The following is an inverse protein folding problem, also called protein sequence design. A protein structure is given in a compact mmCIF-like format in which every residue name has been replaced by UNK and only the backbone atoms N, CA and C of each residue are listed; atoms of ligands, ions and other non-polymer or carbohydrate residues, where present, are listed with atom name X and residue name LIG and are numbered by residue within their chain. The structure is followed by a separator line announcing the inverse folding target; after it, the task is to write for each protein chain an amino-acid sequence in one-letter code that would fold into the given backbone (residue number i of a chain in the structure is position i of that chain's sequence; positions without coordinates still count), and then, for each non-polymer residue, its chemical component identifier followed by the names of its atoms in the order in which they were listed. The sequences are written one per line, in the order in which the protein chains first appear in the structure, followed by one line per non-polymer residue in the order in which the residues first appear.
data_IF_561589998050
#
_entry.id   IF_561589998050
#
_cell.length_a   1.000
_cell.length_b   1.000
_cell.length_c   1.000
_cell.angle_alpha   90.00
_cell.angle_beta   90.00
_cell.angle_gamma   90.00
#
_symmetry.space_group_name_H-M   'P 1'
#
loop_
_entity.id
_entity.type
_entity.pdbx_description
1 polymer ?
#
# COMPACT_ATOMS: atom_id res chain seq x y z
N UNK A 1 12.23 -4.67 -18.29
CA UNK A 1 11.42 -5.72 -18.28
C UNK A 1 12.35 -5.20 -16.87
N UNK A 2 11.02 -5.65 -15.71
CA UNK A 2 12.18 -5.70 -14.58
C UNK A 2 12.13 -7.17 -14.24
N UNK A 3 13.81 -7.31 -13.63
CA UNK A 3 14.26 -8.58 -13.86
C UNK A 3 14.48 -8.93 -11.85
N UNK A 4 13.96 -8.55 -10.59
CA UNK A 4 13.42 -8.86 -9.81
C UNK A 4 13.56 -9.90 -9.49
N UNK A 5 14.72 -10.60 -8.52
CA UNK A 5 14.56 -11.61 -8.40
C UNK A 5 14.43 -12.62 -7.14
N UNK A 6 14.08 -11.04 -6.35
CA UNK A 6 13.65 -11.84 -4.71
C UNK A 6 12.13 -11.05 -5.17
N UNK A 7 11.40 -11.58 -3.95
CA UNK A 7 9.91 -11.22 -3.02
C UNK A 7 10.35 -11.48 -1.67
N UNK A 8 9.40 -10.27 -1.05
CA UNK A 8 9.22 -10.33 0.28
C UNK A 8 8.09 -10.44 0.69
N UNK A 9 7.47 -11.05 1.86
CA UNK A 9 6.22 -11.41 2.19
C UNK A 9 6.43 -10.32 3.61
N UNK A 10 5.60 -9.54 4.03
CA UNK A 10 4.96 -9.30 4.89
C UNK A 10 3.72 -10.02 5.55
N UNK A 11 3.29 -10.12 6.73
CA UNK A 11 2.01 -10.60 7.52
C UNK A 11 1.42 -10.17 8.43
N UNK A 12 0.45 -11.08 9.20
CA UNK A 12 -0.30 -10.40 10.59
C UNK A 12 -0.17 -11.76 11.14
N UNK A 13 0.43 -11.43 12.19
CA UNK A 13 0.80 -12.85 13.42
C UNK A 13 -0.53 -12.48 14.35
N UNK A 14 -0.09 -13.43 15.37
CA UNK A 14 -1.79 -13.68 16.29
C UNK A 14 -1.99 -12.63 16.89
N UNK A 15 -1.35 -11.39 16.87
CA UNK A 15 -1.07 -10.19 17.60
C UNK A 15 -2.70 -9.77 16.53
N UNK A 16 -2.44 -9.94 15.63
CA UNK A 16 -3.37 -8.85 14.67
C UNK A 16 -4.60 -10.28 13.91
N UNK A 17 -4.89 -11.04 15.12
CA UNK A 17 -5.48 -12.34 14.30
C UNK A 17 -4.98 -13.08 12.90
N UNK A 18 -3.85 -12.72 12.77
CA UNK A 18 -3.14 -13.54 11.73
C UNK A 18 -2.55 -14.92 12.24
N UNK A 19 -2.10 -15.75 10.89
CA UNK A 19 -1.07 -16.79 11.23
C UNK A 19 0.22 -16.77 10.65
N UNK A 20 0.84 -15.74 10.14
CA UNK A 20 2.23 -15.25 10.00
C UNK A 20 3.21 -15.38 11.03
N UNK A 21 4.28 -15.35 10.45
CA UNK A 21 5.40 -15.53 11.65
C UNK A 21 6.31 -14.47 11.64
N UNK A 22 5.98 -13.15 10.40
CA UNK A 22 6.97 -12.21 10.12
C UNK A 22 7.63 -12.16 8.60
N UNK A 23 8.41 -11.45 8.34
CA UNK A 23 8.95 -11.53 7.08
C UNK A 23 9.68 -12.88 6.10
N UNK A 24 8.90 -13.29 4.85
CA UNK A 24 9.08 -14.13 4.33
C UNK A 24 9.80 -13.85 2.96
N UNK A 25 11.19 -14.18 2.60
CA UNK A 25 12.05 -14.02 1.20
C UNK A 25 11.80 -14.96 0.45
N UNK A 26 11.81 -14.99 -0.68
CA UNK A 26 11.95 -15.95 -1.60
C UNK A 26 12.64 -15.47 -3.24
N UNK A 27 13.16 -16.23 -3.50
CA UNK A 27 13.49 -16.61 -4.77
C UNK A 27 12.58 -16.41 -5.88
N UNK A 28 12.44 -15.49 -6.85
CA UNK A 28 11.41 -15.21 -7.90
C UNK A 28 11.91 -15.89 -9.49
N UNK A 29 11.11 -16.67 -10.05
CA UNK A 29 11.39 -16.72 -11.45
C UNK A 29 11.28 -15.69 -12.20
N UNK A 30 12.14 -15.24 -12.98
CA UNK A 30 11.36 -13.97 -14.03
C UNK A 30 10.93 -14.42 -14.77
N UNK A 31 10.76 -15.82 -15.36
CA UNK A 31 10.18 -16.33 -16.66
C UNK A 31 8.59 -17.04 -16.55
N UNK A 32 8.22 -17.34 -14.87
CA UNK A 32 6.66 -17.72 -14.79
C UNK A 32 6.58 -17.38 -13.61
N UNK A 33 7.04 -16.34 -12.81
CA UNK A 33 6.81 -15.68 -11.65
C UNK A 33 6.62 -16.45 -10.73
N UNK A 34 7.16 -17.77 -10.75
CA UNK A 34 7.24 -18.67 -9.60
C UNK A 34 8.09 -18.66 -8.51
N UNK A 35 7.40 -19.17 -7.14
CA UNK A 35 8.70 -18.87 -6.14
C UNK A 35 9.15 -19.97 -5.04
N UNK A 36 10.01 -19.96 -4.42
CA UNK A 36 10.89 -20.60 -3.95
C UNK A 36 11.21 -19.72 -2.37
N UNK A 37 10.32 -20.46 -1.16
CA UNK A 37 11.30 -20.04 0.27
C UNK A 37 12.45 -19.74 0.02
N UNK A 38 13.54 -18.90 1.32
CA UNK A 38 14.11 -18.57 1.35
C UNK A 38 14.74 -18.48 2.90
N UNK A 39 14.27 -17.35 3.32
CA UNK A 39 14.39 -17.13 4.65
C UNK A 39 13.13 -16.60 5.09
N UNK A 40 12.88 -16.75 6.66
CA UNK A 40 12.07 -16.32 7.61
C UNK A 40 12.37 -15.31 8.50
N UNK A 41 11.92 -14.03 8.68
CA UNK A 41 12.69 -13.07 9.90
C UNK A 41 11.17 -12.96 10.93
N UNK A 42 11.09 -13.77 11.89
CA UNK A 42 10.31 -13.20 13.23
C UNK A 42 10.09 -11.89 13.32
N UNK A 43 8.91 -10.98 13.52
CA UNK A 43 8.73 -9.45 13.38
C UNK A 43 7.34 -9.44 14.03
N UNK A 44 7.09 -8.61 14.70
CA UNK A 44 5.29 -8.94 15.08
C UNK A 44 4.81 -8.11 13.96
N UNK A 45 4.02 -8.78 13.57
CA UNK A 45 2.81 -8.29 12.13
C UNK A 45 3.10 -7.26 11.42
N UNK A 46 4.85 -7.53 10.74
CA UNK A 46 5.12 -6.82 9.83
C UNK A 46 4.19 -6.23 8.45
N UNK A 47 3.43 -5.77 8.77
CA UNK A 47 2.16 -5.52 7.69
C UNK A 47 1.87 -5.16 6.20
N UNK A 48 3.16 -4.06 6.44
CA UNK A 48 3.86 -3.46 5.07
C UNK A 48 5.61 -2.97 5.12
N UNK A 49 5.90 -3.29 3.74
CA UNK A 49 7.18 -2.99 3.71
C UNK A 49 7.11 -2.57 2.53
N UNK A 50 8.76 -1.90 2.74
CA UNK A 50 9.34 -1.16 1.30
C UNK A 50 11.25 -1.16 1.77
N UNK A 51 11.43 -0.46 0.17
CA UNK A 51 13.09 -1.07 0.45
C UNK A 51 13.51 0.64 0.25
N UNK A 52 14.57 0.55 0.90
CA UNK A 52 15.64 1.78 0.39
C UNK A 52 16.04 1.73 -0.83
N UNK A 53 16.19 2.85 -1.49
CA UNK A 53 16.15 3.20 -3.24
C UNK A 53 17.56 2.82 -3.39
N UNK A 54 18.46 2.92 -2.75
CA UNK A 54 19.66 2.46 -3.32
C UNK A 54 21.00 1.38 -1.90
N UNK A 55 20.44 1.36 -0.96
CA UNK A 55 20.55 0.38 0.05
C UNK A 55 19.94 -1.11 0.41
N UNK A 56 20.71 -1.93 0.43
CA UNK A 56 20.33 -3.20 0.62
C UNK A 56 19.86 -3.33 2.09
N UNK A 57 18.31 -2.21 2.42
CA UNK A 57 17.65 -2.34 3.53
C UNK A 57 16.17 -2.11 2.86
N UNK A 58 15.68 -2.29 3.99
CA UNK A 58 13.75 -2.74 3.56
C UNK A 58 13.54 -2.56 5.44
N UNK A 59 12.48 -1.37 4.81
CA UNK A 59 11.57 -0.88 6.15
C UNK A 59 10.55 -1.86 6.58
N UNK A 60 10.11 -1.75 7.27
CA UNK A 60 8.68 -2.67 7.64
C UNK A 60 8.16 -1.80 9.05
N UNK A 61 6.27 -1.56 8.82
CA UNK A 61 5.79 -1.38 9.40
C UNK A 61 5.15 -2.53 10.69
N UNK A 62 5.43 -2.77 11.84
CA UNK A 62 5.19 -3.52 12.52
C UNK A 62 3.84 -3.45 13.71
N UNK A 63 2.73 -3.99 12.59
CA UNK A 63 1.14 -3.44 12.84
C UNK A 63 0.45 -3.39 15.06
N UNK A 64 1.36 -4.54 15.10
CA UNK A 64 1.46 -5.50 16.72
C UNK A 64 1.21 -4.36 17.71
N UNK A 65 0.73 -4.67 18.74
CA UNK A 65 0.39 -3.44 20.40
C UNK A 65 0.05 -2.22 20.44
N UNK A 66 -0.02 -1.81 21.10
CA UNK A 66 -0.70 -0.29 21.27
C UNK A 66 0.50 0.77 19.92
N UNK A 67 1.16 0.68 20.40
CA UNK A 67 2.17 1.55 19.73
C UNK A 67 3.01 0.69 18.98
N UNK A 68 3.22 0.67 18.19
CA UNK A 68 3.80 -0.15 16.93
C UNK A 68 4.97 0.36 16.67
N UNK A 69 5.75 -0.05 16.12
CA UNK A 69 7.32 -0.10 15.70
C UNK A 69 7.37 -0.49 13.89
N UNK A 70 9.12 0.48 13.67
CA UNK A 70 9.52 -0.28 12.45
C UNK A 70 10.52 -0.39 12.85
N UNK A 71 11.09 -2.13 11.97
CA UNK A 71 12.09 -2.43 11.56
C UNK A 71 13.47 -2.09 10.41
N UNK A 72 14.22 -1.90 10.65
CA UNK A 72 15.21 -2.04 9.45
C UNK A 72 15.78 -2.97 9.51
N UNK A 73 15.49 -3.52 8.65
CA UNK A 73 16.34 -5.19 8.11
C UNK A 73 16.84 -4.88 6.79
N UNK A 74 18.06 -5.78 7.09
CA UNK A 74 19.62 -5.90 5.55
C UNK A 74 18.82 -6.88 5.74
N UNK A 75 18.62 -7.21 3.58
CA UNK A 75 18.51 -8.01 2.87
C UNK A 75 19.86 -8.46 2.11
N UNK A 76 19.76 -9.33 2.34
CA UNK A 76 21.50 -10.37 1.57
C UNK A 76 20.93 -10.35 -0.12
N UNK A 77 21.86 -10.87 -1.01
CA UNK A 77 21.72 -11.43 -2.13
C UNK A 77 21.23 -12.88 -2.01
N UNK A 78 21.66 -13.66 -1.29
CA UNK A 78 20.91 -15.02 -1.33
C UNK A 78 19.66 -14.78 -0.69
N UNK A 79 19.07 -13.52 -0.33
CA UNK A 79 17.42 -13.55 0.40
C UNK A 79 17.63 -13.48 1.78
N UNK A 80 18.85 -13.76 2.51
CA UNK A 80 18.68 -14.07 4.07
C UNK A 80 18.66 -12.10 4.71
N UNK A 81 17.29 -12.34 5.58
CA UNK A 81 17.02 -11.50 6.45
C UNK A 81 17.07 -11.50 7.74
N UNK A 82 17.97 -10.56 8.00
CA UNK A 82 18.56 -9.94 9.63
C UNK A 82 18.06 -8.28 10.10
N UNK A 83 17.00 -8.22 11.02
CA UNK A 83 16.92 -7.09 11.71
C UNK A 83 18.48 -6.09 12.30
N UNK A 84 18.30 -5.48 11.96
CA UNK A 84 19.57 -4.55 12.05
C UNK A 84 19.06 -3.43 13.13
N UNK A 85 17.88 -2.86 13.03
CA UNK A 85 17.66 -1.86 14.39
C UNK A 85 15.91 -1.99 14.21
N UNK A 86 15.36 -1.46 15.48
CA UNK A 86 13.82 -1.54 15.62
C UNK A 86 13.49 0.15 16.53
N UNK A 87 12.41 0.90 16.04
CA UNK A 87 11.89 1.63 16.71
C UNK A 87 10.82 2.04 16.62
N UNK A 88 10.48 2.82 17.90
CA UNK A 88 8.63 3.31 17.40
C UNK A 88 8.19 4.13 16.37
N UNK A 89 7.19 3.53 16.03
CA UNK A 89 6.40 4.52 15.27
C UNK A 89 5.71 5.54 15.84
N UNK A 90 5.80 5.29 17.44
CA UNK A 90 5.13 7.26 17.92
C UNK A 90 3.74 7.28 17.49
N UNK A 91 3.05 5.89 17.20
CA UNK A 91 1.32 5.90 17.06
C UNK A 91 1.18 4.56 17.10
N UNK A 92 -0.08 4.03 17.08
CA UNK A 92 -0.94 3.05 17.35
C UNK A 92 -1.02 2.78 15.49
N UNK A 93 -0.77 1.25 15.41
CA UNK A 93 -1.26 0.37 14.38
C UNK A 93 -0.50 1.30 12.96
N UNK A 94 0.58 1.04 12.77
CA UNK A 94 1.70 1.79 11.56
C UNK A 94 1.60 0.62 10.77
N UNK A 95 0.28 0.93 9.43
CA UNK A 95 -0.13 0.59 8.57
C UNK A 95 0.95 0.49 6.85
N UNK A 96 1.16 1.57 6.95
CA UNK A 96 2.12 2.22 5.50
C UNK A 96 3.61 2.84 5.81
N UNK A 97 4.42 2.57 5.14
CA UNK A 97 5.81 3.52 4.92
C UNK A 97 5.51 3.65 3.66
N UNK A 98 6.52 4.93 3.06
CA UNK A 98 7.16 4.91 2.21
C UNK A 98 8.66 5.26 2.20
N UNK A 99 9.88 5.96 1.46
CA UNK A 99 10.65 5.86 1.31
C UNK A 99 11.17 7.17 0.08
N UNK A 100 11.09 8.40 0.51
CA UNK A 100 10.94 9.32 -0.35
C UNK A 100 12.89 10.25 -0.35
N UNK A 101 12.81 11.52 -1.18
CA UNK A 101 13.57 12.33 -0.99
C UNK A 101 14.71 11.52 -1.60
N UNK A 102 15.19 10.98 -2.56
CA UNK A 102 15.94 10.10 -2.95
C UNK A 102 16.87 9.14 -1.66
N UNK A 103 16.40 8.43 -0.93
CA UNK A 103 16.42 7.76 -0.14
C UNK A 103 16.93 8.37 1.23
N UNK A 104 16.38 9.79 1.70
CA UNK A 104 16.80 10.65 3.11
C UNK A 104 15.75 10.52 3.66
N UNK A 105 14.46 10.56 3.37
CA UNK A 105 13.30 10.59 4.37
C UNK A 105 12.61 9.20 4.34
N UNK A 106 12.09 8.56 5.79
CA UNK A 106 11.26 7.63 5.78
C UNK A 106 10.19 8.34 6.36
N UNK A 107 8.61 7.90 5.95
CA UNK A 107 7.63 8.51 6.26
C UNK A 107 6.71 6.89 6.89
N UNK A 108 5.76 7.42 7.81
CA UNK A 108 5.23 6.42 8.13
C UNK A 108 3.52 6.81 8.61
N UNK A 109 2.93 5.80 8.31
CA UNK A 109 1.13 6.16 8.39
C UNK A 109 0.96 5.45 9.62
N UNK A 110 0.16 6.07 10.74
CA UNK A 110 -0.14 5.50 11.96
C UNK A 110 -2.15 5.15 12.14
N UNK A 111 -2.30 3.72 12.13
CA UNK A 111 -3.55 4.05 11.17
C UNK A 111 -4.59 4.19 12.28
N UNK A 112 -4.27 3.85 13.67
CA UNK A 112 -5.03 4.26 14.72
C UNK A 112 -5.12 5.57 15.46
N UNK A 113 -3.87 6.34 16.14
CA UNK A 113 -3.85 7.02 16.13
C UNK A 113 -3.91 8.60 14.90
N UNK A 114 -4.31 8.10 13.92
CA UNK A 114 -4.42 8.90 12.93
C UNK A 114 -3.15 9.82 12.19
N UNK A 115 -1.87 9.85 12.63
CA UNK A 115 -0.70 9.96 13.04
C UNK A 115 0.49 9.99 11.63
N UNK A 116 1.15 10.80 11.22
CA UNK A 116 2.09 10.84 10.51
C UNK A 116 3.39 10.76 10.67
N UNK A 117 4.28 9.74 10.99
CA UNK A 117 5.69 10.07 11.54
C UNK A 117 6.85 10.04 10.19
N UNK A 118 7.77 11.20 10.32
CA UNK A 118 8.68 11.73 9.87
C UNK A 118 9.94 11.35 9.59
N UNK A 119 11.04 10.50 9.08
CA UNK A 119 12.24 10.17 9.90
C UNK A 119 13.16 10.84 8.82
N UNK A 120 14.50 11.18 9.50
CA UNK A 120 15.72 11.40 8.31
C UNK A 120 16.53 10.28 8.76
N UNK A 121 16.53 9.99 6.85
CA UNK A 121 17.80 8.92 6.98
C UNK A 121 19.28 9.49 6.77
N UNK A 122 20.15 8.33 7.04
CA UNK A 122 21.14 8.62 6.73
C UNK A 122 21.62 8.30 5.47
N UNK A 123 23.19 8.29 4.89
CA UNK A 123 23.72 7.95 3.90
C UNK A 123 23.53 6.26 3.67
N UNK A 124 23.78 5.67 5.15
CA UNK A 124 23.55 4.24 4.88
C UNK A 124 22.15 3.98 5.11
N UNK A 125 21.09 4.70 4.77
CA UNK A 125 19.79 4.21 5.45
C UNK A 125 19.34 4.66 6.67
N UNK A 126 20.06 4.82 7.54
CA UNK A 126 19.51 4.70 8.82
C UNK A 126 18.88 5.62 9.28
N UNK A 127 17.61 5.44 10.15
CA UNK A 127 17.41 6.58 10.66
C UNK A 127 18.03 7.61 11.89
N UNK A 128 18.22 8.98 11.71
CA UNK A 128 18.86 9.64 12.71
C UNK A 128 18.25 11.14 12.87
N UNK A 129 18.33 11.77 13.84
CA UNK A 129 18.16 12.65 14.20
C UNK A 129 16.65 12.92 15.34
N UNK A 130 15.50 13.91 15.05
CA UNK A 130 14.60 14.09 15.53
C UNK A 130 13.67 13.77 14.64
N UNK A 131 12.53 12.71 15.51
CA UNK A 131 11.42 12.36 14.51
C UNK A 131 10.34 13.64 14.39
N UNK A 132 9.61 13.50 13.05
CA UNK A 132 8.39 14.63 13.35
C UNK A 132 7.23 13.96 12.83
N UNK A 133 6.24 14.35 14.14
CA UNK A 133 4.66 13.94 13.76
C UNK A 133 3.75 14.76 13.15
N UNK A 134 3.12 14.88 12.28
CA UNK A 134 2.08 15.48 12.06
C UNK A 134 0.52 14.92 12.45
N UNK A 135 -0.27 15.39 13.29
CA UNK A 135 -1.70 14.79 14.04
C UNK A 135 -2.32 15.05 12.75
N UNK A 136 -3.28 14.30 13.14
CA UNK A 136 -5.04 14.07 12.11
C UNK A 136 -5.68 15.77 12.37
N UNK A 137 -6.59 15.75 11.95
CA UNK A 137 -7.88 16.79 12.51
C UNK A 137 -8.57 16.12 12.99
N UNK A 138 -8.35 15.95 14.43
CA UNK A 138 -9.73 15.27 15.70
C UNK A 138 -11.25 16.20 15.21
N UNK A 139 -11.24 17.36 15.03
CA UNK A 139 -12.39 17.48 14.75
C UNK A 139 -13.23 17.35 12.94
N UNK A 140 -12.80 16.48 12.13
CA UNK A 140 -13.10 16.23 11.55
C UNK A 140 -13.46 14.98 11.41
N UNK A 141 -14.77 14.84 11.29
CA UNK A 141 -15.22 12.89 11.26
C UNK A 141 -15.83 12.75 9.73
N UNK A 142 -15.39 11.87 9.71
CA UNK A 142 -16.76 11.03 8.61
C UNK A 142 -18.09 10.59 8.51
N UNK A 143 -18.86 9.79 7.76
CA UNK A 143 -20.21 9.77 8.44
C UNK A 143 -20.55 8.58 8.93
N UNK A 144 -19.13 7.44 8.54
CA UNK A 144 -19.67 5.95 9.01
C UNK A 144 -18.33 6.06 10.72
N UNK A 145 -19.42 6.24 12.03
CA UNK A 145 -18.97 6.08 13.31
C UNK A 145 -17.98 5.11 13.83
N UNK A 146 -18.65 3.97 13.42
CA UNK A 146 -18.01 2.90 13.31
C UNK A 146 -16.30 2.91 12.40
N UNK A 147 -15.98 3.18 11.71
CA UNK A 147 -14.69 3.00 10.83
C UNK A 147 -14.02 5.19 11.01
N UNK A 148 -14.66 6.18 11.08
CA UNK A 148 -14.12 7.58 10.91
C UNK A 148 -14.61 8.42 12.29
N UNK A 149 -14.41 7.78 13.11
CA UNK A 149 -14.80 8.45 14.46
C UNK A 149 -13.45 9.56 14.87
N UNK A 150 -12.64 9.42 14.27
CA UNK A 150 -11.29 10.27 14.42
C UNK A 150 -10.58 10.27 13.05
N UNK A 151 -9.03 10.54 13.02
CA UNK A 151 -8.73 10.93 11.65
C UNK A 151 -8.08 9.82 12.05
N UNK A 152 -7.96 8.75 10.97
CA UNK A 152 -6.91 7.25 10.29
C UNK A 152 -6.11 7.63 9.25
N UNK A 153 -4.80 7.74 9.48
CA UNK A 153 -3.77 7.71 8.52
C UNK A 153 -3.60 6.66 7.59
N UNK A 154 -3.74 6.08 6.74
CA UNK A 154 -3.96 4.93 5.77
C UNK A 154 -2.38 4.90 4.98
N UNK A 155 -2.40 5.61 4.57
CA UNK A 155 -1.48 6.14 3.37
C UNK A 155 -0.33 7.22 3.70
N UNK A 156 1.22 7.03 3.37
CA UNK A 156 1.68 8.09 3.04
C UNK A 156 2.47 7.92 1.84
N UNK A 157 2.83 9.49 0.89
CA UNK A 157 3.08 9.07 -0.18
C UNK A 157 4.35 10.13 -0.51
N UNK A 158 5.35 10.07 -1.12
CA UNK A 158 6.79 11.04 -1.58
C UNK A 158 5.40 11.53 -2.76
N UNK A 159 5.80 12.95 -2.50
CA UNK A 159 5.51 13.89 -3.88
C UNK A 159 6.47 14.63 -4.48
N UNK A 160 5.83 15.21 -5.69
CA UNK A 160 7.03 16.30 -6.18
C UNK A 160 7.68 17.00 -5.43
N UNK A 161 8.98 17.86 -5.16
CA UNK A 161 9.59 18.60 -4.52
C UNK A 161 9.12 18.72 -3.05
N UNK A 162 9.88 17.28 -2.75
CA UNK A 162 9.99 16.73 -1.01
C UNK A 162 8.66 17.12 -0.42
N UNK A 163 7.89 17.05 -1.32
CA UNK A 163 6.04 17.13 -0.61
C UNK A 163 5.59 15.93 -0.52
N UNK A 164 4.88 16.03 1.03
CA UNK A 164 4.14 14.62 0.76
C UNK A 164 2.92 14.21 1.03
N UNK A 165 2.35 13.78 0.88
CA UNK A 165 1.01 13.27 1.61
C UNK A 165 0.25 12.34 2.08
N UNK A 166 -0.47 12.74 3.01
CA UNK A 166 -0.97 11.18 4.26
C UNK A 166 -2.13 11.11 3.50
N UNK A 167 -2.44 10.35 3.31
CA UNK A 167 -4.31 9.68 3.34
C UNK A 167 -4.48 9.36 4.24
N UNK A 168 -5.97 10.27 4.90
CA UNK A 168 -6.93 10.20 5.68
C UNK A 168 -7.92 9.37 5.61
N UNK A 169 -8.22 8.05 5.62
CA UNK A 169 -9.43 7.53 5.83
C UNK A 169 -10.51 8.00 6.46
N UNK A 170 -10.27 8.22 8.07
CA UNK A 170 -11.19 8.53 9.02
C UNK A 170 -11.88 10.01 8.71
N UNK A 171 -10.75 10.90 8.08
CA UNK A 171 -11.50 12.26 7.86
C UNK A 171 -11.90 12.61 6.12
N UNK A 172 -11.99 11.53 5.69
CA UNK A 172 -12.38 11.87 4.06
C UNK A 172 -11.13 12.88 3.47
N UNK A 173 -9.84 12.82 3.74
CA UNK A 173 -8.95 13.58 3.41
C UNK A 173 -7.40 13.53 2.60
N UNK A 174 -6.73 14.01 2.08
CA UNK A 174 -5.54 13.91 1.20
C UNK A 174 -4.78 15.69 2.38
N UNK A 175 -3.48 15.25 3.14
CA UNK A 175 -3.61 15.86 3.68
C UNK A 175 -1.97 16.22 3.08
N UNK A 176 -1.54 17.33 2.43
CA UNK A 176 -0.03 17.67 2.07
C UNK A 176 0.50 18.69 2.57
N UNK A 177 2.01 18.58 2.51
CA UNK A 177 3.02 19.41 2.53
C UNK A 177 3.79 18.81 2.82
N UNK A 178 5.32 19.26 3.42
CA UNK A 178 6.91 18.95 3.68
C UNK A 178 7.12 18.53 4.98
N UNK A 179 7.95 17.75 4.90
CA UNK A 179 7.93 16.84 6.12
C UNK A 179 8.72 17.46 6.93
N UNK A 180 8.80 18.95 6.71
CA UNK A 180 9.86 19.57 7.79
C UNK A 180 9.16 20.72 8.46
N UNK A 181 7.71 20.93 8.00
CA UNK A 181 6.45 21.59 8.21
C UNK A 181 5.91 20.92 9.75
N UNK A 182 5.53 22.16 10.36
CA UNK A 182 4.74 21.53 11.81
C UNK A 182 3.00 20.61 11.24
N UNK A 183 3.01 20.39 10.27
CA UNK A 183 1.71 19.93 9.67
C UNK A 183 1.59 20.13 8.28
N UNK A 184 0.39 19.76 7.42
CA UNK A 184 -0.07 19.91 6.13
C UNK A 184 -0.52 21.18 5.85
N UNK A 185 0.52 21.43 4.45
CA UNK A 185 0.26 22.94 3.90
C UNK A 185 -0.72 23.15 3.41
N UNK A 186 -1.69 21.99 2.99
CA UNK A 186 -2.72 22.29 1.93
C UNK A 186 -3.87 20.75 2.21
N UNK A 187 -4.75 20.81 2.15
CA UNK A 187 -6.30 19.95 2.89
C UNK A 187 -7.07 19.62 1.01
N UNK A 188 -7.06 18.62 0.85
CA UNK A 188 -8.10 17.90 -0.27
C UNK A 188 -9.18 17.28 0.49
N UNK A 189 -10.58 17.86 0.57
CA UNK A 189 -11.22 16.93 0.85
C UNK A 189 -12.82 15.53 -0.28
N UNK A 190 -12.27 14.17 0.31
CA UNK A 190 -13.00 13.88 -0.43
C UNK A 190 -14.64 14.02 -0.33
N UNK A 191 -15.44 12.92 -1.43
CA UNK A 191 -17.10 13.06 -0.51
C UNK A 191 -16.97 12.34 0.59
N UNK A 192 -17.75 12.97 1.42
CA UNK A 192 -18.05 11.52 2.76
C UNK A 192 -18.46 10.57 2.61
N UNK A 193 -17.77 10.29 3.08
CA UNK A 193 -18.01 8.22 3.79
C UNK A 193 -17.13 8.06 2.67
N UNK A 194 -15.72 8.40 1.61
CA UNK A 194 -14.98 7.93 0.75
C UNK A 194 -14.34 6.83 1.62
N UNK A 195 -14.04 7.42 2.47
CA UNK A 195 -12.72 6.17 3.38
C UNK A 195 -11.55 6.02 2.38
N UNK A 196 -10.78 7.37 2.42
CA UNK A 196 -9.63 7.04 1.53
C UNK A 196 -8.19 6.03 1.95
N UNK A 197 -8.20 5.39 1.05
CA UNK A 197 -7.15 4.08 1.79
C UNK A 197 -5.65 4.00 0.83
N UNK A 198 -6.02 4.47 -0.24
CA UNK A 198 -4.96 4.81 -0.96
C UNK A 198 -4.59 5.53 -1.70
N UNK A 199 -3.10 6.43 -2.59
CA UNK A 199 -3.21 7.28 -3.19
C UNK A 199 -2.13 6.71 -4.24
N UNK A 200 -2.80 6.77 -5.20
CA UNK A 200 -2.08 6.13 -6.90
C UNK A 200 -1.58 7.30 -7.62
N UNK A 201 -0.20 7.96 -7.70
CA UNK A 201 -0.03 9.57 -8.99
C UNK A 201 0.01 8.51 -10.31
N UNK A 202 -0.45 8.84 -11.48
CA UNK A 202 0.32 8.59 -12.58
C UNK A 202 -0.06 9.77 -13.46
N UNK A 203 0.83 9.25 -14.55
CA UNK A 203 1.05 10.09 -15.53
C UNK A 203 0.46 11.19 -15.62
N UNK A 204 0.86 12.70 -16.08
CA UNK A 204 0.08 13.80 -16.64
C UNK A 204 -0.67 14.13 -15.12
N UNK A 205 -0.25 14.34 -14.31
CA UNK A 205 -0.87 15.07 -13.34
C UNK A 205 -2.37 13.91 -13.01
N UNK A 206 -2.85 13.10 -13.48
CA UNK A 206 -3.89 12.13 -12.78
C UNK A 206 -3.32 11.57 -11.75
N UNK A 207 -4.21 11.53 -10.69
CA UNK A 207 -4.57 10.44 -9.66
C UNK A 207 -5.22 9.68 -9.01
N UNK A 208 -5.52 8.44 -8.65
CA UNK A 208 -6.13 7.70 -8.26
C UNK A 208 -6.38 7.49 -6.73
N UNK A 209 -7.69 7.57 -5.95
CA UNK A 209 -7.82 7.13 -4.70
C UNK A 209 -8.48 5.92 -4.42
N UNK A 210 -8.60 5.14 -3.85
CA UNK A 210 -9.49 3.63 -3.64
C UNK A 210 -9.79 4.34 -2.47
N UNK A 211 -11.12 4.35 -2.48
CA UNK A 211 -12.38 4.56 -1.62
C UNK A 211 -12.80 3.41 -0.86
N UNK A 212 -12.33 3.21 0.55
CA UNK A 212 -12.28 1.94 0.90
C UNK A 212 -13.31 1.58 1.55
N UNK A 213 -14.72 2.66 1.89
CA UNK A 213 -16.22 2.77 2.54
C UNK A 213 -17.03 2.76 1.89
N UNK A 214 -16.74 3.51 0.70
CA UNK A 214 -17.72 3.97 -0.42
C UNK A 214 -17.85 2.91 -1.72
N UNK A 215 -16.65 1.83 -1.80
CA UNK A 215 -16.40 1.03 -2.77
C UNK A 215 -16.26 1.39 -4.08
N UNK A 216 -15.26 2.51 -4.21
CA UNK A 216 -15.10 3.68 -5.82
C UNK A 216 -13.68 3.61 -5.40
N UNK A 217 -13.59 3.66 -6.82
CA UNK A 217 -12.46 4.39 -7.48
C UNK A 217 -12.25 5.83 -7.39
N UNK A 218 -11.94 6.42 -6.87
CA UNK A 218 -11.58 7.94 -7.04
C UNK A 218 -11.26 8.36 -8.07
N UNK A 219 -11.10 9.09 -9.02
CA UNK A 219 -10.08 10.05 -10.04
C UNK A 219 -10.22 11.48 -9.46
N UNK A 220 -8.69 11.96 -9.88
CA UNK A 220 -8.19 13.63 -9.21
C UNK A 220 -7.48 13.62 -10.27
N UNK A 221 -7.23 14.64 -10.53
CA UNK A 221 -6.26 15.86 -10.97
C UNK A 221 -5.29 16.69 -9.73
N UNK A 222 -3.81 16.33 -10.08
CA UNK A 222 -3.21 16.75 -9.11
C UNK A 222 -2.51 17.73 -9.81
N UNK A 223 -3.57 19.59 -9.62
CA UNK A 223 -3.38 20.80 -10.40
C UNK A 223 -2.08 21.58 -10.37
N UNK A 224 -1.66 21.75 -8.79
CA UNK A 224 -0.59 21.88 -8.13
C UNK A 224 0.12 20.89 -7.37
N UNK A 225 1.38 20.85 -7.14
CA UNK A 225 2.06 19.93 -6.22
C UNK A 225 1.12 20.02 -4.73
N UNK A 226 -0.09 18.85 -4.50
CA UNK A 226 -0.24 18.19 -3.05
C UNK A 226 -1.28 18.97 -3.05
N UNK A 227 -1.84 19.68 -4.29
CA UNK A 227 -3.33 20.07 -4.83
C UNK A 227 -4.16 19.48 -5.75
N UNK A 228 -5.27 18.47 -4.66
CA UNK A 228 -5.88 17.81 -6.00
C UNK A 228 -7.35 18.06 -6.13
N UNK A 229 -7.72 18.31 -7.19
CA UNK A 229 -9.34 18.65 -7.64
C UNK A 229 -9.29 16.90 -8.27
N UNK A 230 -10.95 17.00 -6.90
CA UNK A 230 -11.37 15.80 -7.54
C UNK A 230 -12.60 15.79 -9.25
N UNK A 231 -12.22 14.58 -9.76
CA UNK A 231 -13.15 14.64 -11.30
C UNK A 231 -13.94 13.88 -10.97
N UNK A 232 -14.33 12.67 -10.17
CA UNK A 232 -15.01 12.00 -9.74
C UNK A 232 -14.84 10.24 -9.67
N UNK A 233 -15.85 9.61 -9.39
CA UNK A 233 -15.57 8.36 -9.16
C UNK A 233 -15.90 7.05 -10.25
N UNK A 234 -15.49 5.59 -10.18
CA UNK A 234 -16.01 4.67 -10.55
C UNK A 234 -16.41 3.59 -9.57
N UNK A 235 -17.35 2.57 -10.02
CA UNK A 235 -17.31 1.73 -9.00
C UNK A 235 -16.13 0.58 -8.82
N UNK A 236 -15.59 0.47 -7.48
CA UNK A 236 -14.63 -0.91 -7.77
C UNK A 236 -14.70 -2.38 -7.99
N UNK A 237 -16.12 -2.43 -8.04
CA UNK A 237 -16.38 -3.63 -8.74
C UNK A 237 -17.41 -3.69 -9.76
N UNK A 238 -16.80 -4.37 -10.72
CA UNK A 238 -18.08 -4.77 -11.85
C UNK A 238 -19.24 -5.19 -11.76
N UNK A 239 -19.61 -5.79 -10.66
CA UNK A 239 -20.47 -6.35 -9.87
C UNK A 239 -21.66 -5.48 -8.80
N UNK A 240 -22.63 -4.36 -9.18
CA UNK A 240 -23.38 -3.92 -8.41
C UNK A 240 -23.95 -4.25 -7.20
N UNK A 241 -23.81 -5.64 -7.21
CA UNK A 241 -25.18 -6.31 -6.53
C UNK A 241 -24.20 -6.46 -5.12
N UNK A 242 -23.02 -6.54 -5.54
CA UNK A 242 -21.81 -7.00 -4.37
C UNK A 242 -20.64 -5.90 -3.71
N UNK A 243 -21.27 -4.65 -4.04
CA UNK A 243 -20.89 -2.92 -4.15
C UNK A 243 -21.01 -2.66 -2.56
N UNK A 244 -22.08 -3.21 -2.40
CA UNK A 244 -22.79 -3.21 -0.60
C UNK A 244 -21.90 -3.62 0.07
N UNK A 245 -21.22 -2.90 0.97
CA UNK A 245 -20.17 -3.41 1.95
C UNK A 245 -18.62 -4.00 1.13
N UNK A 246 -18.00 -4.03 0.07
CA UNK A 246 -17.02 -4.52 -0.66
C UNK A 246 -16.33 -3.55 -0.17
N UNK A 247 -15.13 -3.84 0.46
CA UNK A 247 -13.73 -3.13 0.66
C UNK A 247 -12.68 -3.50 -0.19
N UNK A 248 -12.51 -2.41 -0.97
CA UNK A 248 -11.24 -2.48 -1.77
C UNK A 248 -10.30 -1.72 -1.24
N UNK A 249 -8.47 -2.24 -1.24
CA UNK A 249 -8.11 -2.46 -1.08
C UNK A 249 -6.53 -1.83 -1.15
N UNK A 250 -6.05 -2.84 -2.47
CA UNK A 250 -5.22 -2.38 -3.39
C UNK A 250 -4.83 -2.02 -4.85
N UNK A 251 -4.77 -0.93 -5.00
CA UNK A 251 -4.22 -0.57 -6.51
C UNK A 251 -2.87 -0.60 -7.53
N UNK A 252 -2.64 -0.97 -8.00
CA UNK A 252 -1.44 -1.13 -8.70
C UNK A 252 -1.71 -0.92 -10.34
N UNK A 253 -0.65 -0.38 -11.14
CA UNK A 253 -0.80 0.40 -12.55
C UNK A 253 0.48 -0.61 -13.75
N UNK A 254 -0.50 -1.01 -14.62
CA UNK A 254 0.47 -1.07 -15.55
C UNK A 254 1.85 -0.79 -15.70
N UNK A 255 3.01 -1.50 -16.40
CA UNK A 255 4.24 -0.31 -16.00
C UNK A 255 3.88 0.58 -17.97
N UNK A 256 2.89 0.22 -18.32
CA UNK A 256 2.72 1.28 -19.58
C UNK A 256 1.70 2.42 -19.49
N UNK A 257 1.20 2.26 -17.75
CA UNK A 257 -0.19 3.52 -17.74
C UNK A 257 -0.94 2.66 -18.07
N UNK A 258 -1.37 1.78 -18.85
CA UNK A 258 -2.99 1.73 -19.70
C UNK A 258 -3.92 0.74 -18.79
N UNK A 259 -3.63 0.36 -18.08
CA UNK A 259 -4.77 -1.17 -16.59
C UNK A 259 -3.94 -0.32 -15.50
N UNK A 260 -4.84 -0.10 -14.68
CA UNK A 260 -5.62 -0.16 -13.44
C UNK A 260 -6.09 -1.52 -12.50
N UNK A 261 -5.05 -2.05 -11.60
CA UNK A 261 -5.85 -3.54 -11.02
C UNK A 261 -5.84 -3.04 -9.99
N UNK A 262 -7.52 -3.40 -9.06
CA UNK A 262 -8.01 -2.71 -8.03
C UNK A 262 -8.39 -4.17 -7.27
N UNK A 263 -7.33 -4.90 -6.01
CA UNK A 263 -8.19 -5.90 -5.08
C UNK A 263 -9.62 -5.32 -4.11
N UNK A 264 -10.09 -6.24 -4.12
CA UNK A 264 -11.36 -6.16 -3.45
C UNK A 264 -11.89 -7.11 -2.39
N UNK A 265 -11.52 -6.77 -1.12
CA UNK A 265 -11.58 -7.50 -0.41
C UNK A 265 -13.45 -8.11 0.23
N UNK A 266 -14.34 -8.37 -0.19
CA UNK A 266 -14.99 -8.74 0.51
C UNK A 266 -15.66 -9.97 -0.65
N UNK A 267 -15.57 -9.01 -1.98
CA UNK A 267 -16.32 -9.72 -3.42
C UNK A 267 -15.02 -10.87 -3.35
N UNK A 268 -13.67 -10.84 -2.75
CA UNK A 268 -12.27 -11.61 -3.42
C UNK A 268 -12.03 -11.68 -4.44
N UNK A 269 -11.54 -10.66 -5.25
CA UNK A 269 -11.53 -10.10 -6.64
C UNK A 269 -10.38 -9.38 -6.80
N UNK A 270 -9.75 -9.39 -8.30
CA UNK A 270 -9.23 -8.43 -8.76
C UNK A 270 -9.84 -7.75 -10.34
N UNK A 271 -10.07 -6.69 -10.08
CA UNK A 271 -10.91 -5.61 -11.04
C UNK A 271 -9.91 -5.06 -11.91
N UNK A 272 -10.01 -5.22 -13.10
CA UNK A 272 -9.59 -4.35 -14.19
C UNK A 272 -9.48 -3.13 -15.10
N UNK A 273 -8.99 -2.16 -15.36
CA UNK A 273 -9.82 -0.40 -15.98
C UNK A 273 -8.67 -0.52 -16.06
N UNK A 274 -9.27 0.06 -17.82
CA UNK A 274 -8.24 0.81 -19.19
C UNK A 274 -8.55 2.27 -18.37
N UNK A 275 -7.33 3.02 -18.34
CA UNK A 275 -7.05 4.26 -17.99
C UNK A 275 -7.34 5.27 -19.42
N UNK A 276 -8.01 6.48 -19.20
CA UNK A 276 -8.18 7.29 -20.18
C UNK A 276 -7.56 8.90 -19.84
N UNK A 277 -7.33 9.30 -20.67
CA UNK A 277 -6.47 10.47 -20.66
C UNK A 277 -7.02 11.47 -20.53
N UNK A 278 -8.57 11.47 -20.79
CA UNK A 278 -9.93 12.28 -20.33
C UNK A 278 -11.09 12.47 -19.25
N UNK A 279 -10.97 10.98 -18.90
CA UNK A 279 -12.33 11.04 -17.92
C UNK A 279 -11.27 9.61 -17.46
N UNK A 280 -12.69 9.12 -16.56
CA UNK A 280 -12.85 8.33 -15.53
C UNK A 280 -12.42 6.83 -16.29
N UNK A 281 -11.52 6.10 -15.67
CA UNK A 281 -11.36 4.69 -16.15
C UNK A 281 -12.24 3.77 -16.55
N UNK A 282 -12.62 3.11 -17.63
CA UNK A 282 -13.48 2.18 -18.10
C UNK A 282 -13.17 0.71 -17.27
N UNK A 283 -13.52 -0.14 -16.68
CA UNK A 283 -13.93 -1.16 -16.11
C UNK A 283 -14.17 -2.36 -17.39
N UNK A 284 -12.97 -3.48 -17.08
CA UNK A 284 -12.34 -3.93 -18.62
C UNK A 284 -12.85 -5.84 -17.70
N UNK A 285 -12.36 -6.06 -16.77
CA UNK A 285 -12.91 -7.26 -16.27
C UNK A 285 -12.62 -7.27 -14.95
N UNK A 286 -12.80 -8.60 -14.46
CA UNK A 286 -12.57 -8.96 -12.98
C UNK A 286 -12.64 -10.73 -12.89
N UNK A 287 -11.87 -10.75 -12.09
CA UNK A 287 -11.29 -12.27 -11.96
C UNK A 287 -11.57 -12.70 -10.37
N UNK A 288 -11.86 -13.49 -10.09
CA UNK A 288 -11.27 -14.08 -8.47
C UNK A 288 -9.45 -13.87 -8.06
N UNK A 289 -9.20 -13.44 -7.15
CA UNK A 289 -8.04 -13.17 -6.32
C UNK A 289 -7.21 -14.25 -6.22
N UNK A 290 -7.90 -15.60 -6.01
CA UNK A 290 -6.70 -16.80 -6.22
C UNK A 290 -6.96 -17.48 -4.51
N UNK A 291 -7.72 -16.41 -4.01
CA UNK A 291 -8.34 -17.11 -2.18
C UNK A 291 -8.68 -15.96 -1.65
N UNK A 292 -8.87 -15.54 -0.72
CA UNK A 292 -9.87 -14.59 0.22
C UNK A 292 -9.31 -13.15 0.83
N UNK A 293 -9.91 -12.27 0.64
CA UNK A 293 -9.43 -11.04 1.29
C UNK A 293 -7.95 -10.69 0.76
N UNK A 294 -8.22 -9.85 -0.67
CA UNK A 294 -6.72 -9.42 -1.33
C UNK A 294 -6.53 -8.35 -0.88
N UNK A 295 -5.52 -8.49 -0.01
CA UNK A 295 -5.02 -6.70 0.71
C UNK A 295 -4.26 -6.08 0.45
N UNK A 296 -3.36 -6.47 -0.48
CA UNK A 296 -2.04 -6.25 -1.26
C UNK A 296 -1.64 -6.60 -2.26
N UNK A 297 -1.13 -6.64 -3.36
CA UNK A 297 -0.77 -6.75 -4.99
C UNK A 297 0.32 -6.37 -5.41
N UNK A 298 1.42 -6.96 -5.77
CA UNK A 298 2.80 -6.62 -6.71
C UNK A 298 2.94 -6.90 -8.12
N UNK A 299 2.91 -5.89 -8.77
CA UNK A 299 2.94 -6.01 -10.26
C UNK A 299 4.67 -6.12 -10.72
N UNK A 300 5.30 -7.46 -11.13
CA UNK A 300 6.23 -7.63 -11.73
C UNK A 300 6.99 -8.21 -12.83
N UNK A 301 6.87 -7.05 -13.87
CA UNK A 301 7.17 -7.31 -15.44
C UNK A 301 5.14 -7.71 -15.70
N UNK A 302 5.43 -8.86 -16.32
CA UNK A 302 3.53 -9.41 -16.19
C UNK A 302 2.31 -10.40 -15.17
N UNK A 303 3.81 -10.48 -13.93
CA UNK A 303 3.31 -11.39 -13.09
C UNK A 303 2.84 -10.59 -11.95
N UNK A 304 1.86 -10.55 -11.80
CA UNK A 304 0.54 -10.14 -10.28
C UNK A 304 1.00 -11.15 -9.26
N UNK A 305 1.60 -10.75 -8.00
CA UNK A 305 1.11 -11.79 -6.79
C UNK A 305 0.27 -10.95 -6.08
N UNK A 306 -0.42 -11.40 -5.79
CA UNK A 306 -1.90 -11.49 -4.95
C UNK A 306 -1.52 -11.63 -3.54
N UNK A 307 -1.53 -10.96 -2.58
CA UNK A 307 -1.62 -11.42 -1.08
C UNK A 307 -3.24 -11.52 -0.82
N UNK A 308 -3.53 -12.60 -0.39
CA UNK A 308 -4.72 -12.79 -0.08
C UNK A 308 -4.77 -13.15 1.80
N UNK A 309 -4.96 -12.64 2.62
CA UNK A 309 -4.76 -12.33 4.22
C UNK A 309 -5.32 -13.56 4.61
N UNK A 310 -6.92 -14.04 4.58
CA UNK A 310 -7.72 -14.64 5.21
C UNK A 310 -7.69 -16.25 4.93
N UNK A 311 -6.93 -16.17 2.97
CA UNK A 311 -6.54 -17.73 3.26
C UNK A 311 -5.37 -18.69 3.12
N UNK A 312 -4.42 -17.77 4.04
CA UNK A 312 -3.17 -17.61 4.09
C UNK A 312 -2.36 -17.87 2.87
N UNK A 313 -2.60 -17.25 1.35
CA UNK A 313 -2.37 -17.34 0.36
C UNK A 313 -1.83 -16.62 -0.34
N UNK A 314 -0.47 -16.70 -0.95
CA UNK A 314 -0.26 -15.81 -1.80
C UNK A 314 -0.03 -16.28 -3.63
N UNK A 315 -0.94 -15.41 -4.33
CA UNK A 315 -1.39 -16.19 -5.69
C UNK A 315 -0.65 -15.52 -6.56
N UNK A 316 -0.39 -16.33 -7.25
CA UNK A 316 0.27 -15.41 -8.70
C UNK A 316 -0.14 -15.56 -10.13
N UNK A 317 -0.42 -14.61 -10.72
CA UNK A 317 -0.75 -14.43 -11.83
C UNK A 317 0.28 -13.66 -13.20
N UNK A 318 -0.68 -14.61 -14.66
CA UNK A 318 0.14 -13.57 -15.21
C UNK A 318 -0.71 -12.66 -15.97
N UNK A 319 -0.61 -11.66 -16.36
CA UNK A 319 -1.10 -10.33 -16.92
C UNK A 319 -0.86 -10.33 -18.48
N UNK A 320 -2.07 -10.11 -18.93
CA UNK A 320 -1.88 -10.14 -20.45
C UNK A 320 -2.63 -8.24 -20.61
N UNK A 321 -1.61 -7.70 -21.07
CA UNK A 321 -1.63 -5.96 -20.65
C UNK A 321 -3.24 -5.67 -21.94
N UNK A 322 -2.62 -6.26 -23.34
CA UNK A 322 -3.34 -5.78 -24.46
C UNK A 322 -4.74 -6.59 -24.36
N UNK A 323 -4.81 -7.81 -23.79
CA UNK A 323 -6.60 -8.29 -23.68
C UNK A 323 -7.05 -7.88 -22.65
N UNK A 324 -6.25 -6.94 -21.51
CA UNK A 324 -6.66 -7.27 -20.10
C UNK A 324 -7.14 -8.34 -19.49
N UNK A 325 -6.59 -9.07 -19.43
CA UNK A 325 -6.94 -10.65 -18.13
C UNK A 325 -5.64 -10.78 -17.66
N UNK A 326 -6.10 -11.70 -16.51
CA UNK A 326 -5.21 -12.27 -15.65
C UNK A 326 -5.43 -13.92 -15.62
N UNK A 327 -4.34 -14.63 -15.57
CA UNK A 327 -4.22 -15.87 -15.34
C UNK A 327 -3.68 -16.69 -14.61
N UNK A 328 -4.39 -17.24 -13.97
CA UNK A 328 -3.68 -18.11 -12.12
C UNK A 328 -2.81 -18.72 -12.93
N UNK A 329 -1.72 -19.27 -12.23
CA UNK A 329 -0.13 -19.41 -12.47
C UNK A 329 -0.30 -20.41 -11.25
N UNK A 330 0.24 -19.62 -10.02
CA UNK A 330 0.58 -20.70 -8.89
C UNK A 330 -0.16 -20.25 -7.56
N UNK A 331 -0.22 -21.06 -6.84
CA UNK A 331 -0.55 -20.61 -5.54
C UNK A 331 0.55 -21.01 -4.28
N UNK A 332 0.82 -20.17 -3.48
CA UNK A 332 1.75 -20.95 -2.07
C UNK A 332 1.16 -20.33 -0.81
N UNK A 333 1.00 -21.31 0.04
CA UNK A 333 0.93 -21.33 1.62
C UNK A 333 1.92 -20.55 2.16
N UNK A 334 1.38 -19.54 2.83
CA UNK A 334 2.04 -18.60 3.64
C UNK A 334 1.04 -18.24 4.78
N UNK A 335 1.42 -17.68 6.13
CA UNK A 335 0.21 -17.23 6.67
C UNK A 335 0.02 -15.83 6.83
N UNK A 336 -0.79 -15.60 6.59
CA UNK A 336 -1.98 -14.36 6.89
C UNK A 336 -1.10 -13.06 5.82
N UNK A 337 -0.64 -13.12 4.66
CA UNK A 337 0.42 -12.39 4.10
C UNK A 337 -0.56 -11.14 3.76
N UNK A 338 -0.18 -10.04 4.03
CA UNK A 338 -0.41 -8.48 4.03
C UNK A 338 0.00 -7.54 3.03
N UNK A 339 1.04 -8.25 2.44
CA UNK A 339 2.50 -7.28 1.79
C UNK A 339 2.92 -8.03 1.15
N UNK A 340 3.18 -7.76 -0.40
CA UNK A 340 4.03 -8.29 -1.31
C UNK A 340 4.93 -7.33 -1.74
N UNK A 341 6.47 -6.85 -1.79
CA UNK A 341 7.41 -6.49 -2.46
C UNK A 341 8.57 -7.25 -3.14
N UNK A 342 8.78 -6.71 -4.25
CA UNK A 342 9.97 -7.46 -5.13
C UNK A 342 10.88 -6.58 -5.27
N UNK A 343 12.41 -7.26 -5.15
CA UNK A 343 13.75 -6.35 -4.42
C UNK A 343 14.54 -6.70 -5.84
N UNK A 344 14.78 -6.10 -6.55
CA UNK A 344 15.85 -6.39 -7.55
C UNK A 344 17.22 -5.01 -7.98
#
# INVERSE_FOLDING_TARGET
VNTAQLLVTGCYDKEMDGRGTGLTSYRRDPGDGSLTPLDTLALPSPSYVVRHPTQPLLYTANEAGEVGSVSVVAVAADGSLREVERLSSQGGWPCHLAVGEGGRRLAVANYRTGTALFLDLDEAGRPVGGARLWAGDAGALGPRADRQDGPHAHMVVPGPDGLWTVVDLGTDQLRSGRADADGPEAVTALPAGTGPRQLVRAADGMAYVVGELDSRLHVLREAEPGRFRWLGAVPATGEPERTAGNLPAHLTVSADGSLLLLSNRVTDTVALFRTRPDGLPRPVGEVPSGGAWPRHMELVGDHLHVCDERTDTLAVFTLDVANATLTLRHRYATGSPTCALAIG
#
